data_IF_347455840547
#
_entry.id   IF_347455840547
#
_cell.length_a   1.000
_cell.length_b   1.000
_cell.length_c   1.000
_cell.angle_alpha   90.00
_cell.angle_beta   90.00
_cell.angle_gamma   90.00
#
_symmetry.space_group_name_H-M   'P 1'
#
loop_
_entity.id
_entity.type
_entity.pdbx_description
1 polymer ?
#
# COMPACT_ATOMS: atom_id res chain seq x y z
N UNK A 1 -13.07 -17.19 -9.68
CA UNK A 1 -12.09 -16.82 -9.26
C UNK A 1 -11.54 -15.38 -10.22
N UNK A 2 -10.50 -14.49 -9.55
CA UNK A 2 -10.47 -13.46 -9.89
C UNK A 2 -8.65 -14.18 -10.72
N UNK A 3 -8.56 -14.94 -10.24
CA UNK A 3 -6.99 -15.67 -10.26
C UNK A 3 -6.27 -15.55 -11.73
N UNK A 4 -7.01 -15.39 -13.10
CA UNK A 4 -6.29 -15.38 -14.17
C UNK A 4 -6.32 -13.93 -14.87
N UNK A 5 -7.56 -12.97 -14.03
CA UNK A 5 -7.17 -11.78 -14.40
C UNK A 5 -5.80 -11.53 -13.41
N UNK A 6 -5.91 -11.72 -12.38
CA UNK A 6 -4.38 -10.99 -11.39
C UNK A 6 -3.22 -11.36 -11.95
N UNK A 7 -3.29 -12.66 -12.39
CA UNK A 7 -1.84 -13.43 -13.62
C UNK A 7 -1.59 -12.48 -14.77
N UNK A 8 -2.76 -12.73 -15.38
CA UNK A 8 -2.77 -12.14 -16.69
C UNK A 8 -1.95 -10.06 -16.73
N UNK A 9 -2.79 -9.95 -15.75
CA UNK A 9 -2.22 -8.50 -15.62
C UNK A 9 -1.11 -7.99 -14.96
N UNK A 10 -0.51 -8.57 -14.25
CA UNK A 10 0.42 -8.57 -13.41
C UNK A 10 2.05 -9.04 -13.89
N UNK A 11 1.74 -10.28 -14.95
CA UNK A 11 2.40 -10.52 -15.22
C UNK A 11 3.16 -9.44 -16.56
N UNK A 12 2.69 -8.35 -17.36
CA UNK A 12 2.77 -7.87 -17.69
C UNK A 12 3.18 -6.17 -17.34
N UNK A 13 3.00 -6.32 -15.69
CA UNK A 13 3.60 -5.20 -14.77
C UNK A 13 4.89 -5.70 -14.38
N UNK A 14 5.19 -6.95 -14.03
CA UNK A 14 6.29 -7.78 -13.32
C UNK A 14 5.82 -7.21 -12.32
N UNK A 15 4.76 -7.88 -11.54
CA UNK A 15 3.92 -7.76 -10.08
C UNK A 15 3.69 -9.52 -9.63
N UNK A 16 3.47 -9.77 -8.64
CA UNK A 16 3.42 -11.17 -8.05
C UNK A 16 2.33 -10.60 -7.41
N UNK A 17 1.05 -11.52 -8.86
CA UNK A 17 -0.26 -11.79 -8.72
C UNK A 17 -0.43 -12.25 -7.25
N UNK A 18 0.41 -13.11 -6.09
CA UNK A 18 -0.16 -13.57 -5.34
C UNK A 18 -0.42 -12.57 -4.09
N UNK A 19 0.48 -11.35 -4.20
CA UNK A 19 0.47 -10.22 -3.63
C UNK A 19 -0.58 -9.24 -3.86
N UNK A 20 -1.04 -9.22 -5.24
CA UNK A 20 -2.29 -8.64 -5.48
C UNK A 20 -3.80 -9.13 -5.02
N UNK A 21 -3.40 -10.43 -5.20
CA UNK A 21 -4.42 -11.56 -4.71
C UNK A 21 -5.10 -11.36 -3.34
N UNK A 22 -3.94 -10.62 -2.14
CA UNK A 22 -3.84 -10.77 -0.95
C UNK A 22 -4.38 -9.13 -0.41
N UNK A 23 -3.82 -8.38 -1.40
CA UNK A 23 -4.59 -7.02 -1.44
C UNK A 23 -5.99 -7.09 -1.53
N UNK A 24 -6.60 -7.71 -2.35
CA UNK A 24 -7.71 -7.56 -3.15
C UNK A 24 -8.76 -8.17 -2.07
N UNK A 25 -8.19 -9.66 -0.86
CA UNK A 25 -8.70 -9.69 -0.25
C UNK A 25 -8.69 -9.17 0.70
N UNK A 26 -7.82 -8.55 0.98
CA UNK A 26 -8.17 -7.58 2.11
C UNK A 26 -8.75 -6.43 2.50
N UNK A 27 -8.60 -5.77 1.14
CA UNK A 27 -9.91 -4.73 0.81
C UNK A 27 -11.24 -4.61 0.86
N UNK A 28 -11.49 -6.06 -0.03
CA UNK A 28 -13.20 -6.21 -0.69
C UNK A 28 -13.51 -7.76 -0.36
N UNK A 29 -12.63 -8.81 0.47
CA UNK A 29 -12.89 -10.70 -0.28
C UNK A 29 -13.41 -10.50 -1.11
N UNK A 30 -12.52 -9.69 -2.61
CA UNK A 30 -13.05 -10.30 -3.77
C UNK A 30 -14.43 -10.13 -4.46
N UNK A 31 -15.39 -8.98 -3.59
CA UNK A 31 -16.07 -8.37 -4.04
C UNK A 31 -15.95 -7.27 -4.55
N UNK A 32 -16.00 -7.25 -5.95
CA UNK A 32 -16.16 -5.92 -7.02
C UNK A 32 -17.11 -4.68 -6.72
N UNK A 33 -17.89 -4.87 -6.51
CA UNK A 33 -19.17 -4.09 -5.76
C UNK A 33 -19.02 -3.09 -4.51
N UNK A 34 -17.70 -3.27 -3.73
CA UNK A 34 -17.25 -3.05 -2.21
C UNK A 34 -17.17 -1.09 -3.01
N UNK A 35 -17.86 -0.35 -1.89
CA UNK A 35 -17.68 1.03 -1.86
C UNK A 35 -17.50 1.09 -0.11
N UNK A 36 -16.29 2.08 0.12
CA UNK A 36 -16.18 2.05 1.25
C UNK A 36 -16.38 3.49 1.54
N UNK A 37 -16.73 3.96 3.33
CA UNK A 37 -17.80 5.42 3.40
C UNK A 37 -16.85 6.66 2.91
N UNK A 38 -15.27 5.95 2.68
CA UNK A 38 -14.58 7.69 2.04
C UNK A 38 -14.52 7.22 0.61
N UNK A 39 -15.30 6.68 0.07
CA UNK A 39 -15.62 5.99 -1.34
C UNK A 39 -14.55 5.43 -2.17
N UNK A 40 -13.47 4.73 -1.79
CA UNK A 40 -12.72 3.48 -2.21
C UNK A 40 -13.55 2.62 -2.87
N UNK A 41 -13.64 2.39 -4.10
CA UNK A 41 -14.51 1.47 -4.38
C UNK A 41 -13.81 0.32 -4.93
N UNK A 42 -14.45 -1.15 -5.44
CA UNK A 42 -14.18 -2.30 -6.15
C UNK A 42 -12.66 -3.42 -5.62
N UNK A 43 -12.47 -4.48 -6.07
CA UNK A 43 -11.52 -4.76 -5.07
C UNK A 43 -10.49 -4.79 -4.86
N UNK A 44 -9.69 -3.71 -5.40
CA UNK A 44 -8.62 -2.82 -4.88
C UNK A 44 -8.46 -1.82 -3.54
N UNK A 45 -9.91 -1.02 -3.78
CA UNK A 45 -10.47 -0.21 -3.18
C UNK A 45 -9.39 0.96 -3.55
N UNK A 46 -9.90 1.51 -4.74
CA UNK A 46 -8.64 2.45 -5.22
C UNK A 46 -10.01 4.02 -5.10
N UNK A 47 -9.70 5.48 -5.04
CA UNK A 47 -10.22 6.28 -4.97
C UNK A 47 -10.02 6.91 -6.40
N UNK A 48 -11.32 7.39 -6.59
CA UNK A 48 -11.58 7.85 -8.19
C UNK A 48 -11.10 9.30 -8.33
N UNK A 49 -10.53 9.76 -7.54
CA UNK A 49 -9.59 11.00 -7.40
C UNK A 49 -8.38 10.66 -8.29
N UNK A 50 -7.69 9.22 -7.96
CA UNK A 50 -6.45 8.76 -8.02
C UNK A 50 -6.66 8.16 -9.53
N UNK A 51 -8.06 7.30 -9.99
CA UNK A 51 -7.92 7.41 -11.58
C UNK A 51 -7.73 8.57 -12.67
N UNK A 52 -8.52 9.75 -11.86
CA UNK A 52 -8.42 11.20 -12.92
C UNK A 52 -6.49 11.14 -12.81
N UNK A 53 -5.80 11.46 -11.85
CA UNK A 53 -4.58 11.35 -12.01
C UNK A 53 -3.65 10.65 -12.64
N UNK A 54 -4.18 9.45 -13.06
CA UNK A 54 -3.64 8.16 -13.57
C UNK A 54 -4.38 8.40 -14.99
N UNK A 55 -5.16 8.84 -15.02
CA UNK A 55 -5.88 8.78 -16.49
C UNK A 55 -6.58 7.65 -17.05
N UNK A 56 -6.73 6.97 -16.10
CA UNK A 56 -8.16 5.59 -15.80
C UNK A 56 -9.39 5.96 -15.94
N UNK A 57 -9.85 5.65 -17.15
CA UNK A 57 -11.46 5.61 -17.92
C UNK A 57 -11.93 4.52 -17.36
N UNK A 58 -13.22 4.89 -17.47
CA UNK A 58 -13.88 3.80 -17.46
C UNK A 58 -14.95 3.50 -16.00
N UNK A 59 -15.64 2.99 -15.80
CA UNK A 59 -16.15 2.06 -14.65
C UNK A 59 -14.96 1.46 -14.16
N UNK A 60 -14.50 2.52 -12.03
CA UNK A 60 -13.84 1.55 -11.36
C UNK A 60 -14.35 0.45 -10.97
N UNK A 61 -15.34 -0.04 -11.23
CA UNK A 61 -16.60 -1.13 -10.39
C UNK A 61 -15.72 -2.11 -11.39
N UNK A 62 -15.74 -2.20 -12.88
CA UNK A 62 -15.01 -2.95 -13.22
C UNK A 62 -13.41 -3.48 -12.76
N UNK A 63 -13.32 -4.90 -12.59
CA UNK A 63 -12.14 -5.45 -11.77
C UNK A 63 -11.19 -5.06 -13.28
N UNK A 64 -11.10 -5.20 -14.28
CA UNK A 64 -9.87 -4.85 -15.00
C UNK A 64 -9.23 -3.62 -14.87
N UNK A 65 -10.21 -2.48 -14.81
CA UNK A 65 -9.77 -1.19 -14.89
C UNK A 65 -9.34 -1.31 -13.12
N UNK A 66 -10.14 -1.84 -12.00
CA UNK A 66 -9.89 -1.86 -10.72
C UNK A 66 -8.38 -2.02 -10.88
N UNK A 67 -7.75 -2.83 -11.08
CA UNK A 67 -6.58 -3.62 -10.73
C UNK A 67 -5.51 -2.98 -11.67
N UNK A 68 -5.69 -2.59 -12.26
CA UNK A 68 -5.61 -1.72 -13.28
C UNK A 68 -4.39 -0.44 -12.60
N UNK A 69 -5.53 0.46 -11.84
CA UNK A 69 -5.21 1.58 -11.42
C UNK A 69 -4.55 1.03 -10.19
N UNK A 70 -4.80 -0.06 -9.36
CA UNK A 70 -3.59 -0.47 -8.24
C UNK A 70 -2.38 -0.61 -8.56
N UNK A 71 -2.58 -1.44 -9.79
CA UNK A 71 -0.89 -1.58 -10.56
C UNK A 71 -0.29 -0.26 -10.64
N UNK A 72 -0.70 0.95 -11.32
CA UNK A 72 -0.20 1.99 -11.16
C UNK A 72 -0.02 3.03 -10.09
N UNK A 73 -1.01 2.84 -9.06
CA UNK A 73 -0.55 3.16 -7.93
C UNK A 73 0.62 2.58 -7.22
N UNK A 74 1.03 1.46 -6.83
CA UNK A 74 1.79 0.72 -6.39
C UNK A 74 3.10 1.26 -7.20
N UNK A 75 3.12 1.38 -8.51
CA UNK A 75 4.14 1.53 -8.97
C UNK A 75 4.78 2.63 -8.96
N UNK A 76 3.77 3.54 -8.84
CA UNK A 76 4.60 5.18 -8.44
C UNK A 76 4.99 5.47 -7.09
N UNK A 77 4.20 4.57 -5.75
CA UNK A 77 4.77 4.38 -4.98
C UNK A 77 6.24 3.84 -5.00
N UNK A 78 6.54 2.89 -5.52
CA UNK A 78 8.16 1.89 -5.86
C UNK A 78 8.78 3.02 -6.10
N UNK A 79 8.48 3.85 -7.45
CA UNK A 79 9.31 4.67 -7.72
C UNK A 79 9.90 6.08 -6.81
N UNK A 80 8.62 6.40 -5.54
CA UNK A 80 8.77 7.37 -5.13
C UNK A 80 9.47 6.77 -3.90
N UNK A 81 9.85 5.79 -3.34
CA UNK A 81 10.44 5.06 -2.20
C UNK A 81 11.78 4.82 -2.93
N UNK A 82 12.82 5.23 -1.95
CA UNK A 82 14.66 5.36 -2.23
C UNK A 82 15.46 4.61 -1.39
N UNK A 83 14.85 3.08 -1.63
CA UNK A 83 15.59 2.32 -0.20
C UNK A 83 16.80 2.27 -0.72
N UNK A 84 17.58 1.98 0.53
CA UNK A 84 18.89 1.58 0.45
C UNK A 84 19.55 -0.08 0.28
N UNK A 85 20.45 -0.17 -0.79
CA UNK A 85 20.84 -1.55 -1.23
C UNK A 85 20.95 -2.03 0.42
N UNK A 86 20.64 -3.45 -0.27
CA UNK A 86 20.32 -4.63 1.25
C UNK A 86 19.62 -4.40 1.89
N UNK A 87 18.15 -3.63 1.35
CA UNK A 87 17.16 -3.51 2.39
C UNK A 87 16.23 -5.10 2.32
N UNK A 88 15.57 -5.62 3.00
CA UNK A 88 15.10 -7.16 3.24
C UNK A 88 14.18 -6.55 2.50
N UNK A 89 13.28 -7.80 1.43
CA UNK A 89 12.44 -7.83 0.57
C UNK A 89 10.93 -7.71 1.58
N UNK A 90 11.09 -8.10 3.02
CA UNK A 90 9.89 -7.49 3.69
C UNK A 90 9.49 -6.22 4.79
N UNK A 91 10.56 -6.01 4.52
CA UNK A 91 10.77 -4.47 4.65
C UNK A 91 10.11 -3.47 3.59
N UNK A 92 10.79 -3.92 2.54
CA UNK A 92 10.02 -3.03 1.30
C UNK A 92 8.60 -3.27 0.92
N UNK A 93 8.24 -4.74 0.79
CA UNK A 93 6.91 -5.03 0.65
C UNK A 93 5.90 -4.07 1.85
N UNK A 94 6.34 -4.49 3.04
CA UNK A 94 5.50 -3.85 4.27
C UNK A 94 5.59 -2.39 4.15
N UNK A 95 6.63 -1.41 3.75
CA UNK A 95 6.58 -0.13 3.90
C UNK A 95 5.71 0.51 1.97
N UNK A 96 5.66 0.10 1.59
CA UNK A 96 4.74 -0.36 0.07
C UNK A 96 3.50 -0.20 0.69
N UNK A 97 3.38 -1.25 1.03
CA UNK A 97 2.16 -1.65 1.40
C UNK A 97 1.06 -0.98 2.35
N UNK A 98 2.14 0.05 3.09
CA UNK A 98 1.54 0.91 4.31
C UNK A 98 1.53 2.39 3.01
N UNK A 99 2.34 2.81 2.46
CA UNK A 99 1.89 3.92 1.50
C UNK A 99 0.37 3.26 0.92
N UNK A 100 0.30 2.40 0.73
CA UNK A 100 -1.31 1.68 0.12
C UNK A 100 -2.16 2.45 0.43
N UNK A 101 -2.37 2.08 1.92
CA UNK A 101 -3.33 2.10 2.33
C UNK A 101 -3.40 3.66 3.29
N UNK A 102 -2.28 4.00 3.76
CA UNK A 102 -2.24 5.69 4.72
C UNK A 102 -2.10 6.42 3.68
N UNK A 103 -1.42 6.27 2.41
CA UNK A 103 -1.20 7.46 1.66
C UNK A 103 0.49 7.43 1.55
N UNK A 104 0.91 7.84 0.55
CA UNK A 104 3.05 8.01 0.45
C UNK A 104 3.11 9.17 1.15
N UNK A 105 2.78 10.49 1.29
CA UNK A 105 3.03 11.29 2.22
C UNK A 105 2.80 10.81 4.06
N UNK A 106 1.80 10.23 4.35
CA UNK A 106 1.94 10.24 5.74
C UNK A 106 3.23 8.76 6.02
N UNK A 107 3.67 7.91 4.64
CA UNK A 107 4.76 7.24 5.02
C UNK A 107 6.15 7.62 5.14
N UNK A 108 6.07 8.84 4.16
CA UNK A 108 7.65 9.76 3.65
C UNK A 108 7.67 10.57 4.83
N UNK A 109 6.48 10.89 5.52
CA UNK A 109 6.52 11.73 7.13
C UNK A 109 7.41 10.75 7.99
N UNK A 110 6.59 9.35 8.25
CA UNK A 110 7.43 8.53 8.88
C UNK A 110 9.05 8.24 8.70
N UNK A 111 9.29 8.25 7.75
CA UNK A 111 10.48 8.14 7.09
C UNK A 111 11.33 8.61 7.26
N UNK A 112 11.07 10.02 6.65
CA UNK A 112 12.06 11.91 7.16
C UNK A 112 12.24 11.85 9.14
N UNK A 113 11.07 11.16 9.89
CA UNK A 113 11.42 11.08 11.06
C UNK A 113 12.40 10.06 11.68
N UNK A 114 12.02 8.95 11.10
CA UNK A 114 12.85 8.11 11.14
C UNK A 114 14.67 8.41 11.16
N UNK A 115 15.12 9.26 9.74
CA UNK A 115 16.63 9.34 9.51
C UNK A 115 16.59 10.57 10.24
N UNK A 116 15.81 11.47 10.91
CA UNK A 116 16.17 12.74 11.62
C UNK A 116 17.01 12.28 13.02
N UNK A 117 16.24 11.23 13.75
CA UNK A 117 16.28 10.63 14.86
C UNK A 117 17.32 9.60 15.11
N UNK A 118 17.43 9.27 13.78
CA UNK A 118 18.50 8.22 13.96
C UNK A 118 18.70 6.89 13.49
N UNK A 119 16.72 6.57 13.79
CA UNK A 119 16.42 4.98 13.49
C UNK A 119 16.63 4.97 11.53
N UNK A 120 16.11 3.76 11.25
CA UNK A 120 16.18 3.13 9.94
C UNK A 120 15.15 3.45 8.94
N UNK A 121 15.06 4.23 8.12
CA UNK A 121 14.13 4.65 7.43
C UNK A 121 13.50 3.71 6.26
N UNK A 122 14.39 2.85 6.48
CA UNK A 122 14.07 1.53 5.27
C UNK A 122 13.80 0.45 6.19
N UNK A 123 13.55 0.10 7.37
CA UNK A 123 13.14 -0.71 7.92
C UNK A 123 11.60 -0.40 9.06
N UNK A 124 10.96 -1.46 8.30
CA UNK A 124 9.47 -1.27 8.51
C UNK A 124 9.27 -0.99 10.36
N UNK A 125 9.79 -1.97 10.76
CA UNK A 125 10.31 -1.70 12.73
C UNK A 125 9.97 -0.07 12.85
N UNK A 126 11.16 0.28 12.35
CA UNK A 126 11.26 1.97 12.74
C UNK A 126 9.70 2.63 12.08
N UNK A 127 10.19 2.86 10.77
CA UNK A 127 8.82 3.67 9.74
C UNK A 127 7.60 2.91 10.48
N UNK A 128 7.27 2.37 11.32
CA UNK A 128 5.89 1.82 11.99
C UNK A 128 5.53 2.24 13.07
N UNK A 129 7.07 2.60 13.65
CA UNK A 129 7.03 3.49 15.34
C UNK A 129 7.19 5.02 14.80
N UNK A 130 7.32 5.34 13.93
CA UNK A 130 7.21 6.67 13.43
C UNK A 130 5.60 7.14 13.27
N UNK A 131 5.58 6.07 11.35
CA UNK A 131 4.09 6.55 11.78
C UNK A 131 3.15 6.36 12.72
N UNK A 132 2.97 6.11 13.66
CA UNK A 132 2.28 5.24 15.05
C UNK A 132 2.44 6.51 15.80
N UNK A 133 3.62 7.38 15.75
CA UNK A 133 3.74 8.86 16.85
C UNK A 133 2.92 9.93 16.24
N UNK A 134 2.80 9.64 14.67
CA UNK A 134 1.92 10.76 13.91
C UNK A 134 0.46 10.82 14.52
N UNK A 135 0.25 10.50 15.72
CA UNK A 135 -1.38 10.63 15.95
C UNK A 135 -0.92 12.09 17.73
N UNK A 136 0.19 11.96 18.06
CA UNK A 136 0.52 12.86 18.45
C UNK A 136 0.91 13.97 18.15
N UNK A 137 -0.04 14.79 18.87
CA UNK A 137 -0.03 16.19 18.38
C UNK A 137 1.41 17.26 18.46
N UNK A 138 2.12 16.66 19.22
CA UNK A 138 3.42 17.14 19.36
C UNK A 138 4.43 17.19 18.39
N UNK A 139 4.49 15.72 18.21
CA UNK A 139 5.14 15.11 17.21
C UNK A 139 4.75 15.71 15.78
N UNK A 140 3.48 15.96 15.49
CA UNK A 140 3.09 16.53 14.26
C UNK A 140 3.58 18.00 14.40
N UNK A 141 4.29 19.16 14.93
CA UNK A 141 5.38 20.37 14.74
C UNK A 141 6.37 19.67 14.52
N UNK A 142 7.06 18.67 14.45
CA UNK A 142 8.50 18.57 13.78
C UNK A 142 8.59 18.94 12.27
N UNK A 143 9.60 19.88 11.98
CA UNK A 143 9.78 20.50 10.61
C UNK A 143 9.70 19.01 9.73
N UNK A 144 9.98 17.61 10.23
CA UNK A 144 9.78 16.31 9.16
C UNK A 144 8.65 16.15 8.96
N UNK A 145 7.77 16.88 9.44
CA UNK A 145 6.37 16.13 9.35
C UNK A 145 5.73 17.23 8.04
N UNK A 146 5.59 16.81 7.33
CA UNK A 146 4.60 17.87 6.06
C UNK A 146 3.15 17.41 5.81
N UNK A 147 2.86 15.90 6.22
CA UNK A 147 1.25 15.95 5.98
C UNK A 147 0.42 15.66 7.00
N UNK A 148 0.74 16.34 8.19
CA UNK A 148 -0.09 16.09 9.48
C UNK A 148 -0.64 15.23 9.90
N UNK A 149 -1.11 15.07 11.04
CA UNK A 149 -1.73 13.95 11.93
C UNK A 149 -2.21 13.14 11.43
N UNK A 150 -1.74 11.69 11.60
CA UNK A 150 -2.72 10.96 11.08
C UNK A 150 -2.75 9.65 12.00
N UNK A 151 -3.43 8.39 12.19
CA UNK A 151 -4.00 7.59 13.04
C UNK A 151 -3.81 6.58 12.23
N UNK A 152 -2.16 5.64 12.77
CA UNK A 152 -1.84 4.49 12.03
C UNK A 152 -2.44 3.06 12.47
N UNK A 153 -3.16 2.92 13.40
CA UNK A 153 -4.16 1.52 13.65
C UNK A 153 -4.48 1.23 12.55
N UNK A 154 -5.70 1.33 11.36
CA UNK A 154 -5.48 0.98 10.59
C UNK A 154 -4.85 0.04 9.63
N UNK A 155 -3.92 1.46 9.52
CA UNK A 155 -2.25 0.81 8.45
C UNK A 155 -1.89 -0.72 9.13
N UNK A 156 -1.58 -0.19 9.87
CA UNK A 156 -0.52 -1.43 10.75
C UNK A 156 -1.84 -2.42 10.86
N UNK A 157 -2.74 -3.00 10.88
CA UNK A 157 -3.76 -3.92 11.08
C UNK A 157 -3.41 -4.69 9.33
N UNK A 158 -3.84 -3.41 8.18
CA UNK A 158 -4.22 -3.90 7.01
C UNK A 158 -2.62 -4.18 6.62
N UNK A 159 -0.84 -3.70 6.91
CA UNK A 159 0.00 -4.20 6.32
C UNK A 159 0.27 -5.86 7.16
N UNK A 160 0.03 -6.10 8.63
CA UNK A 160 -0.10 -7.56 8.85
C UNK A 160 -0.87 -8.13 8.32
N UNK A 161 -1.94 -8.16 8.40
CA UNK A 161 -3.11 -8.85 7.15
C UNK A 161 -2.82 -9.56 6.14
N UNK A 162 -2.27 -8.49 5.09
CA UNK A 162 -1.71 -8.42 3.88
C UNK A 162 -0.56 -9.37 3.58
N UNK A 163 0.56 -8.67 4.72
CA UNK A 163 1.75 -9.78 4.42
C UNK A 163 1.72 -11.11 4.79
N UNK A 164 1.07 -11.46 6.10
CA UNK A 164 0.56 -12.52 6.57
C UNK A 164 -0.42 -13.30 5.05
N UNK A 165 -1.31 -13.17 4.52
CA UNK A 165 -1.82 -13.88 3.56
C UNK A 165 -1.13 -14.15 2.36
N UNK A 166 -0.25 -13.07 2.12
CA UNK A 166 0.91 -13.01 0.75
C UNK A 166 1.76 -14.62 1.62
N UNK A 167 2.06 -13.94 2.22
CA UNK A 167 3.13 -15.36 2.71
C UNK A 167 2.44 -16.69 3.00
N UNK A 168 0.64 -16.87 3.41
CA UNK A 168 0.49 -18.15 3.03
C UNK A 168 0.13 -18.63 1.37
N UNK A 169 -0.15 -17.46 0.64
CA UNK A 169 0.16 -18.17 -0.47
C UNK A 169 1.04 -18.47 -1.62
N UNK A 170 1.83 -17.80 -0.79
CA UNK A 170 3.56 -17.74 -1.64
C UNK A 170 3.63 -19.74 -0.46
N UNK A 171 3.80 -19.75 0.72
CA UNK A 171 3.71 -21.16 1.00
C UNK A 171 3.34 -22.48 0.49
N UNK A 172 1.36 -22.15 -0.42
CA UNK A 172 0.42 -23.06 -0.94
C UNK A 172 0.66 -22.73 -2.66
N UNK A 173 1.21 -21.99 -3.01
CA UNK A 173 0.33 -21.47 -4.34
C UNK A 173 1.65 -20.72 -5.54
N UNK A 174 2.04 -21.66 -6.54
CA UNK A 174 3.67 -21.27 -7.06
C UNK A 174 3.10 -19.68 -7.97
N UNK A 175 3.96 -19.10 -8.35
CA UNK A 175 4.31 -17.35 -9.39
C UNK A 175 3.63 -18.18 -9.98
#
# INVERSE_FOLDING_TARGET
>A
SYDDLFRDMCEKEGYDWRLISAIAYSESRFNPYVVSRKGAKGLMQVMPRVARQFGVQGDLMDPENNVLLALKVLGKIEKSLDFAPGTSSADRMKIVLACYNAGLGHVLDARSLARKYGANPDSWSDVSTYLSLKSDPEVVKDDAVKCGRFNSSQTLAFVNKVFSKYTTYCNNISR
#
